data_IF_675585664039
#
_entry.id   IF_675585664039
#
_cell.length_a   1.000
_cell.length_b   1.000
_cell.length_c   1.000
_cell.angle_alpha   90.00
_cell.angle_beta   90.00
_cell.angle_gamma   90.00
#
_symmetry.space_group_name_H-M   'P 1'
#
loop_
_entity.id
_entity.type
_entity.pdbx_description
1 polymer ?
#
# COMPACT_ATOMS: atom_id res chain seq x y z
N UNK A 1 -2.07 -1.91 19.70
CA UNK A 1 -2.74 -0.66 18.57
C UNK A 1 -3.41 -1.76 17.84
N UNK A 2 -5.31 -0.75 17.95
CA UNK A 2 -6.20 -1.70 16.60
C UNK A 2 -5.68 -1.87 15.20
N UNK A 3 -5.76 -2.33 15.05
CA UNK A 3 -6.03 -2.66 13.43
C UNK A 3 -6.51 -1.96 12.76
N UNK A 4 -6.34 -0.71 11.79
CA UNK A 4 -7.24 -0.27 10.47
C UNK A 4 -7.58 -1.07 9.77
N UNK A 5 -9.17 -0.73 9.34
CA UNK A 5 -9.66 -1.39 8.81
C UNK A 5 -9.35 -1.12 6.93
N UNK A 6 -9.35 -0.17 6.78
CA UNK A 6 -9.05 0.03 5.46
C UNK A 6 -7.68 1.47 5.20
N UNK A 7 -6.78 1.34 4.70
CA UNK A 7 -5.91 2.15 4.74
C UNK A 7 -5.72 2.56 3.21
N UNK A 8 -5.91 3.86 2.51
CA UNK A 8 -5.94 4.74 1.36
C UNK A 8 -4.26 4.91 1.16
N UNK A 9 -3.53 5.03 -0.04
CA UNK A 9 -2.12 5.53 0.00
C UNK A 9 -2.14 6.26 -1.11
N UNK A 10 -2.42 7.58 -1.44
CA UNK A 10 -2.48 8.53 -2.72
C UNK A 10 -1.01 8.28 -3.28
N UNK A 11 -0.40 7.71 -3.88
CA UNK A 11 0.97 7.46 -4.37
C UNK A 11 1.88 6.72 -4.57
N UNK A 12 1.94 5.15 -4.69
CA UNK A 12 2.67 3.98 -4.52
C UNK A 12 3.34 3.83 -5.13
N UNK A 13 4.45 5.24 -5.37
CA UNK A 13 6.09 5.61 -5.38
C UNK A 13 6.57 4.61 -4.64
N UNK A 14 8.34 4.70 -4.35
CA UNK A 14 9.13 4.92 -3.34
C UNK A 14 8.52 4.45 -1.58
N UNK A 15 8.45 5.61 -1.60
CA UNK A 15 7.43 5.65 -0.27
C UNK A 15 6.26 5.44 -0.08
N UNK A 16 5.19 5.49 -0.56
CA UNK A 16 4.01 4.68 -0.79
C UNK A 16 3.73 3.45 -0.54
N UNK A 17 4.77 2.96 -1.75
CA UNK A 17 4.86 1.37 -2.09
C UNK A 17 5.74 0.86 -0.41
N UNK A 18 6.87 1.46 -0.08
CA UNK A 18 7.40 0.52 1.57
C UNK A 18 6.74 1.23 2.46
N UNK A 19 5.78 1.97 2.47
CA UNK A 19 4.02 1.99 4.07
C UNK A 19 3.37 0.86 3.18
N UNK A 20 2.81 0.75 2.34
CA UNK A 20 2.21 -0.88 1.71
C UNK A 20 2.64 -1.90 2.32
N UNK A 21 4.29 -1.93 2.27
CA UNK A 21 4.53 -3.24 2.30
C UNK A 21 4.72 -3.40 3.90
N UNK A 22 5.26 -1.88 4.93
CA UNK A 22 4.98 -1.74 6.14
C UNK A 22 3.99 -2.65 6.79
N UNK A 23 2.60 -2.05 6.28
CA UNK A 23 1.29 -2.32 6.60
C UNK A 23 0.81 -3.37 6.36
N UNK A 24 1.34 -4.49 5.70
CA UNK A 24 1.04 -5.86 5.18
C UNK A 24 2.13 -6.81 6.48
N UNK A 25 3.38 -5.74 6.43
CA UNK A 25 4.35 -7.12 7.52
C UNK A 25 3.98 -7.08 9.16
N UNK A 26 3.45 -5.68 9.28
CA UNK A 26 2.75 -5.70 10.68
C UNK A 26 1.64 -5.79 11.28
N UNK A 27 0.71 -6.67 9.87
CA UNK A 27 -0.77 -6.46 10.18
C UNK A 27 -1.38 -5.73 10.98
N UNK A 28 -1.10 -4.42 10.35
CA UNK A 28 -1.29 -2.56 10.59
C UNK A 28 -3.05 -2.13 10.10
N UNK A 29 -3.03 -2.93 8.96
CA UNK A 29 -4.40 -3.19 8.52
C UNK A 29 -5.35 -4.41 7.92
N UNK A 30 -6.40 -4.09 7.23
CA UNK A 30 -7.16 -5.30 6.85
C UNK A 30 -7.39 -5.17 5.31
N UNK A 31 -7.42 -3.96 4.79
CA UNK A 31 -7.29 -3.52 3.62
C UNK A 31 -6.48 -2.27 3.11
N UNK A 32 -5.70 -2.75 2.09
CA UNK A 32 -4.38 -1.63 1.58
C UNK A 32 -5.26 -1.27 0.22
N UNK A 33 -5.19 0.17 -0.02
CA UNK A 33 -5.62 0.98 -1.49
C UNK A 33 -4.82 1.26 -2.27
N UNK A 34 -3.77 1.33 -3.00
CA UNK A 34 -2.90 2.02 -3.73
C UNK A 34 -3.94 2.86 -4.68
N UNK A 35 -3.27 4.25 -4.92
CA UNK A 35 -4.23 5.13 -5.59
C UNK A 35 -2.53 5.82 -6.48
N UNK A 36 -3.16 6.14 -7.78
CA UNK A 36 -1.84 6.21 -8.51
C UNK A 36 -2.48 6.59 -10.48
N UNK A 37 -1.86 7.52 -10.77
CA UNK A 37 -2.16 8.01 -12.32
C UNK A 37 -1.47 7.07 -13.40
N UNK A 38 -0.17 6.23 -12.57
CA UNK A 38 0.06 5.47 -13.39
C UNK A 38 0.12 4.34 -13.72
N UNK A 39 -0.64 3.34 -14.21
CA UNK A 39 -1.02 1.76 -14.18
C UNK A 39 0.12 0.87 -13.95
N UNK A 40 1.16 1.24 -14.98
CA UNK A 40 2.39 0.79 -14.24
C UNK A 40 3.32 0.77 -12.90
N UNK A 41 2.67 1.98 -12.26
CA UNK A 41 3.20 2.28 -11.19
C UNK A 41 2.41 1.65 -9.85
N UNK A 42 1.26 1.20 -10.48
CA UNK A 42 0.33 0.33 -9.93
C UNK A 42 0.70 -1.02 -9.84
N UNK A 43 1.10 -1.50 -10.95
CA UNK A 43 1.08 -3.10 -11.14
C UNK A 43 2.41 -3.36 -10.64
N UNK A 44 3.24 -2.48 -10.47
CA UNK A 44 4.46 -2.25 -9.53
C UNK A 44 4.48 -2.71 -8.37
N UNK A 45 3.72 -1.77 -7.62
CA UNK A 45 3.64 -1.57 -6.30
C UNK A 45 2.75 -3.07 -5.56
N UNK A 46 1.63 -3.33 -6.30
CA UNK A 46 0.46 -4.71 -6.23
C UNK A 46 1.95 -5.72 -6.32
N UNK A 47 2.68 -6.09 -7.22
CA UNK A 47 3.46 -7.26 -7.39
C UNK A 47 4.15 -7.44 -6.12
N UNK A 48 4.85 -6.34 -5.56
CA UNK A 48 5.56 -6.59 -4.53
C UNK A 48 5.04 -6.40 -3.10
N UNK A 49 3.41 -6.53 -3.08
CA UNK A 49 2.74 -6.49 -1.86
C UNK A 49 2.23 -4.98 -1.05
N UNK A 50 2.36 -3.95 -1.79
CA UNK A 50 2.15 -2.67 -1.76
C UNK A 50 0.71 -2.25 -2.47
#
# INVERSE_FOLDING_TARGET
MKRLENVAIVGVGLIGGSIGLALRKFDLAERVVGIGRRQVSLRIARRVGA
#
